data_IF_100289474819
#
_entry.id   IF_100289474819
#
_cell.length_a   1.000
_cell.length_b   1.000
_cell.length_c   1.000
_cell.angle_alpha   90.00
_cell.angle_beta   90.00
_cell.angle_gamma   90.00
#
_symmetry.space_group_name_H-M   'P 1'
#
loop_
_entity.id
_entity.type
_entity.pdbx_description
1 polymer ?
#
# COMPACT_ATOMS: atom_id res chain seq x y z
N UNK A 1 20.28 -12.37 3.99
CA UNK A 1 19.13 -12.50 4.71
C UNK A 1 18.26 -11.10 3.86
N UNK A 2 17.13 -11.39 3.02
CA UNK A 2 16.45 -10.76 2.48
C UNK A 2 15.34 -10.02 3.50
N UNK A 3 15.52 -8.68 3.18
CA UNK A 3 14.72 -7.59 4.21
C UNK A 3 13.44 -7.75 4.07
N UNK A 4 12.43 -8.81 4.67
CA UNK A 4 10.82 -8.38 4.94
C UNK A 4 10.00 -7.03 4.46
N UNK A 5 9.70 -7.06 3.23
CA UNK A 5 9.32 -5.62 1.97
C UNK A 5 8.49 -5.20 2.67
N UNK A 6 8.43 -4.04 3.25
CA UNK A 6 7.98 -2.98 3.95
C UNK A 6 6.79 -2.06 2.44
N UNK A 7 7.21 -3.61 1.24
CA UNK A 7 6.66 -2.95 -0.24
C UNK A 7 5.21 -3.30 -0.07
N UNK A 8 4.16 -2.36 -0.28
CA UNK A 8 3.08 -2.76 0.06
C UNK A 8 2.54 -2.68 1.25
N UNK A 9 3.35 -1.33 2.64
CA UNK A 9 2.38 -1.16 3.33
C UNK A 9 2.08 0.62 3.54
N UNK A 10 0.45 0.51 3.98
CA UNK A 10 0.07 1.79 4.06
C UNK A 10 0.83 3.00 4.92
N UNK A 11 1.30 4.54 4.60
CA UNK A 11 2.22 4.74 5.24
C UNK A 11 1.36 6.06 6.25
N UNK A 12 -0.07 5.34 6.16
CA UNK A 12 -1.44 6.33 6.77
C UNK A 12 -2.03 5.36 8.10
N UNK A 13 -2.25 4.51 7.47
CA UNK A 13 -2.26 3.51 8.81
C UNK A 13 -1.64 2.15 8.94
N UNK A 14 -0.69 2.08 8.35
CA UNK A 14 0.56 0.76 8.69
C UNK A 14 -0.24 -0.64 8.47
N UNK A 15 -1.41 -0.70 7.08
CA UNK A 15 -1.74 -1.57 6.80
C UNK A 15 -1.01 -2.37 5.69
N UNK A 16 -1.57 -3.44 5.33
CA UNK A 16 -0.78 -3.92 3.83
C UNK A 16 -1.80 -3.64 2.87
N UNK A 17 -1.41 -2.64 1.83
CA UNK A 17 -2.19 -2.34 0.54
C UNK A 17 -2.20 -3.62 -0.27
N UNK A 18 -3.82 -3.74 -0.75
CA UNK A 18 -3.92 -5.05 -1.18
C UNK A 18 -3.32 -5.42 -2.77
N UNK A 19 -2.91 -6.47 -3.11
CA UNK A 19 -1.82 -6.72 -4.06
C UNK A 19 -1.98 -6.23 -5.37
N UNK A 20 -3.79 -6.43 -5.85
CA UNK A 20 -4.53 -6.00 -6.52
C UNK A 20 -4.20 -4.82 -7.11
N UNK A 21 -4.11 -4.11 -6.31
CA UNK A 21 -3.59 -2.02 -6.13
C UNK A 21 -2.39 -2.03 -6.47
N UNK A 22 -1.24 -2.63 -5.96
CA UNK A 22 0.08 -2.64 -6.50
C UNK A 22 0.53 -3.47 -7.89
N UNK A 23 -0.74 -4.09 -8.10
CA UNK A 23 -0.38 -4.73 -9.86
C UNK A 23 -1.07 -3.82 -10.69
N UNK A 24 -1.90 -2.90 -10.15
CA UNK A 24 -2.43 -1.15 -11.21
C UNK A 24 -1.92 0.13 -11.05
N UNK A 25 -1.44 0.08 -9.44
CA UNK A 25 -0.11 0.82 -9.51
C UNK A 25 0.47 0.74 -8.36
N UNK A 26 1.80 -0.15 -8.71
CA UNK A 26 3.01 -0.29 -7.93
C UNK A 26 3.57 0.63 -6.87
N UNK A 27 3.44 1.70 -7.30
CA UNK A 27 4.39 3.26 -7.17
C UNK A 27 3.41 3.55 -5.60
N UNK A 28 2.51 3.34 -5.62
CA UNK A 28 1.07 3.48 -4.58
C UNK A 28 1.86 3.21 -3.30
N UNK A 29 1.52 4.35 -2.36
CA UNK A 29 1.77 3.99 -0.74
C UNK A 29 1.10 3.98 0.32
N UNK A 30 -0.33 4.39 0.00
CA UNK A 30 -1.45 4.11 0.29
C UNK A 30 -2.30 3.25 0.23
N UNK A 31 -2.96 2.34 0.94
CA UNK A 31 -4.08 1.43 1.31
C UNK A 31 -5.49 2.26 0.52
N UNK A 32 -6.27 0.91 -0.10
CA UNK A 32 -7.35 1.45 -1.23
C UNK A 32 -8.49 2.36 -0.04
N UNK A 33 -8.38 2.29 0.99
CA UNK A 33 -9.27 3.16 2.45
C UNK A 33 -8.80 4.11 2.94
N UNK A 34 -7.61 4.60 2.83
CA UNK A 34 -6.75 5.86 2.74
C UNK A 34 -6.73 6.68 1.91
N UNK A 35 -6.82 6.05 0.55
CA UNK A 35 -6.60 6.84 -0.82
C UNK A 35 -8.03 7.11 -1.20
N UNK A 36 -9.24 6.18 -0.79
CA UNK A 36 -10.68 6.54 -1.30
C UNK A 36 -10.92 7.51 0.28
N UNK A 37 -10.53 7.72 1.00
CA UNK A 37 -10.62 8.53 2.41
C UNK A 37 -10.21 10.09 1.82
N UNK A 38 -9.59 10.37 1.05
CA UNK A 38 -8.69 11.28 0.68
C UNK A 38 -9.48 12.08 -0.34
N UNK A 39 -10.79 11.84 -0.59
CA UNK A 39 -11.63 12.20 -1.83
C UNK A 39 -12.28 13.52 -1.24
#
# INVERSE_FOLDING_TARGET
RARAGLYGICEVCGQPIDPERLKILPDTKLCVNCAAAKR
#
